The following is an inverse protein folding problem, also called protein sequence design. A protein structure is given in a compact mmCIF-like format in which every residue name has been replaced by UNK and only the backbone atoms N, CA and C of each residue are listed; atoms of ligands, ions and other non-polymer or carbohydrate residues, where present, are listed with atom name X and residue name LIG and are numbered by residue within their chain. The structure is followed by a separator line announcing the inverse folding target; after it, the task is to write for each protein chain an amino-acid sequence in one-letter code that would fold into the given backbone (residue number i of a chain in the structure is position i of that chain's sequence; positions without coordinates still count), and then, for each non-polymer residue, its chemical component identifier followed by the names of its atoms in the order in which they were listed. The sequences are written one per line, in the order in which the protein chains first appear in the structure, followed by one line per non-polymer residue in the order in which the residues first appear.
data_IF_069215965650
#
_entry.id   IF_069215965650
#
_cell.length_a   1.000
_cell.length_b   1.000
_cell.length_c   1.000
_cell.angle_alpha   90.00
_cell.angle_beta   90.00
_cell.angle_gamma   90.00
#
_symmetry.space_group_name_H-M   'P 1'
#
loop_
_entity.id
_entity.type
_entity.pdbx_description
1 polymer ?
#
# COMPACT_ATOMS: atom_id res chain seq x y z
N UNK A 1 -35.13 16.67 -11.11
CA UNK A 1 -33.74 17.44 -10.86
C UNK A 1 -33.10 16.60 -9.95
N UNK A 2 -32.17 16.13 -10.33
CA UNK A 2 -30.67 15.71 -9.44
C UNK A 2 -29.77 16.60 -9.44
N UNK A 3 -29.76 16.69 -7.93
CA UNK A 3 -29.61 18.10 -7.23
C UNK A 3 -27.60 17.80 -7.55
N UNK A 4 -27.52 19.24 -8.41
CA UNK A 4 -25.94 19.46 -9.37
C UNK A 4 -25.56 19.88 -8.34
N UNK A 5 -25.88 20.14 -7.26
CA UNK A 5 -24.96 20.80 -6.04
C UNK A 5 -24.12 19.83 -4.90
N UNK A 6 -24.61 18.92 -5.33
CA UNK A 6 -24.14 18.00 -4.08
C UNK A 6 -22.54 17.97 -3.47
N UNK A 7 -21.87 18.17 -4.75
CA UNK A 7 -19.81 18.94 -4.70
C UNK A 7 -19.49 19.86 -5.04
N UNK A 8 -20.14 21.11 -4.54
CA UNK A 8 -20.07 22.43 -4.68
C UNK A 8 -19.33 23.08 -3.49
N UNK A 9 -17.87 23.03 -3.53
CA UNK A 9 -16.48 23.48 -2.58
C UNK A 9 -15.95 22.43 -1.76
N UNK A 10 -16.57 20.97 -1.93
CA UNK A 10 -15.88 20.17 -1.25
C UNK A 10 -13.99 19.64 -1.91
N UNK A 11 -13.35 20.19 -1.13
CA UNK A 11 -11.84 19.73 -1.49
C UNK A 11 -11.65 18.32 -0.68
N UNK A 12 -11.25 17.73 -1.87
CA UNK A 12 -11.20 16.10 -1.52
C UNK A 12 -9.74 16.07 -1.10
N UNK A 13 -9.30 15.20 -0.24
CA UNK A 13 -8.44 14.78 0.66
C UNK A 13 -7.51 14.45 -0.67
N UNK A 14 -5.95 14.82 -1.07
CA UNK A 14 -5.35 13.58 -1.68
C UNK A 14 -5.53 12.06 -1.41
N UNK A 15 -5.70 11.21 -2.52
CA UNK A 15 -5.71 9.82 -2.49
C UNK A 15 -4.37 9.58 -1.64
N UNK A 16 -4.97 8.61 -0.72
CA UNK A 16 -3.66 7.93 -0.28
C UNK A 16 -2.89 6.48 -1.31
N UNK A 17 -2.01 6.39 -1.21
CA UNK A 17 -2.31 5.05 -2.09
C UNK A 17 -2.11 3.61 -2.07
N UNK A 18 -2.98 2.98 -2.73
CA UNK A 18 -4.02 1.99 -2.85
C UNK A 18 -3.43 0.56 -2.08
N UNK A 19 -1.75 0.52 -1.97
CA UNK A 19 -1.43 -0.52 -1.24
C UNK A 19 -0.23 -0.30 -0.63
N UNK A 20 -0.19 -0.65 1.12
CA UNK A 20 0.94 0.01 1.96
C UNK A 20 1.09 -1.85 2.36
N UNK A 21 2.53 -2.15 2.40
CA UNK A 21 2.92 -3.21 2.99
C UNK A 21 3.58 -2.38 4.30
N UNK A 22 2.92 -3.79 5.55
CA UNK A 22 3.82 -3.59 6.57
C UNK A 22 4.72 -4.77 6.88
N UNK A 23 5.65 -4.40 6.93
CA UNK A 23 7.39 -5.62 6.73
C UNK A 23 7.50 -5.80 8.53
N UNK A 24 7.75 -6.59 9.10
CA UNK A 24 7.97 -7.19 10.61
C UNK A 24 9.13 -8.06 10.14
N UNK A 25 10.45 -8.23 10.68
CA UNK A 25 11.07 -9.30 11.27
C UNK A 25 10.82 -10.25 11.84
N UNK A 26 10.77 -11.55 11.46
CA UNK A 26 10.32 -12.97 12.40
C UNK A 26 11.40 -13.27 13.66
N UNK A 27 12.25 -12.01 13.58
CA UNK A 27 13.17 -12.02 14.72
C UNK A 27 13.16 -10.90 15.19
N UNK A 28 13.53 -11.18 16.91
CA UNK A 28 14.12 -10.08 17.27
C UNK A 28 15.27 -9.25 16.86
N UNK A 29 15.84 -9.20 15.67
CA UNK A 29 16.45 -8.46 14.97
C UNK A 29 16.07 -7.31 14.62
N UNK A 30 17.13 -6.38 13.89
CA UNK A 30 16.66 -5.29 13.34
C UNK A 30 16.80 -5.72 12.03
N UNK A 31 15.37 -4.82 11.19
CA UNK A 31 15.01 -4.99 10.29
C UNK A 31 15.30 -3.85 9.39
N UNK A 32 16.32 -4.46 8.28
CA UNK A 32 17.05 -2.77 7.49
C UNK A 32 16.10 -2.55 6.69
N UNK A 33 16.41 -1.52 5.90
CA UNK A 33 15.28 -0.90 4.89
C UNK A 33 15.00 -2.11 4.14
N UNK A 34 13.52 -1.82 4.27
CA UNK A 34 12.84 -3.27 2.84
C UNK A 34 13.09 -2.48 1.60
N UNK A 35 13.15 -3.48 0.93
CA UNK A 35 12.82 -2.73 -0.65
C UNK A 35 12.00 -3.57 -1.57
N UNK A 36 10.61 -2.43 -2.17
CA UNK A 36 9.97 -3.23 -2.89
C UNK A 36 10.48 -3.57 -4.71
N UNK A 37 10.31 -4.72 -4.76
CA UNK A 37 10.76 -5.06 -6.53
C UNK A 37 9.62 -5.60 -6.90
N UNK A 38 9.39 -4.68 -8.41
CA UNK A 38 7.90 -5.06 -9.17
C UNK A 38 7.10 -4.20 -8.99
N UNK A 39 7.37 -3.05 -8.14
CA UNK A 39 6.14 -1.67 -7.99
C UNK A 39 6.79 -0.92 -7.30
N UNK A 40 6.84 0.17 -7.89
CA UNK A 40 7.46 2.04 -7.60
C UNK A 40 6.70 2.39 -5.97
N UNK A 41 7.27 2.73 -5.10
CA UNK A 41 7.10 2.93 -3.72
C UNK A 41 8.48 3.58 -3.04
N UNK A 42 8.24 3.80 -1.78
CA UNK A 42 9.29 4.36 -0.75
C UNK A 42 8.56 3.23 0.87
N UNK A 43 9.25 3.14 1.07
CA UNK A 43 9.79 2.09 2.76
C UNK A 43 10.68 2.84 3.23
N UNK A 44 10.28 2.67 4.82
CA UNK A 44 11.33 3.00 5.97
C UNK A 44 10.69 1.66 7.10
N UNK A 45 12.00 2.10 7.54
CA UNK A 45 12.10 1.09 8.77
C UNK A 45 12.62 1.51 9.95
N UNK A 46 12.05 1.27 11.33
CA UNK A 46 12.30 1.90 12.37
C UNK A 46 12.32 0.19 13.23
N UNK A 47 13.85 -0.09 13.87
CA UNK A 47 13.84 -1.33 14.98
C UNK A 47 13.81 -2.20 13.80
N UNK A 48 12.46 -3.21 14.24
CA UNK A 48 12.31 -4.45 13.84
C UNK A 48 11.07 -4.62 12.89
N UNK A 49 10.47 -3.54 13.07
CA UNK A 49 9.42 -3.26 11.72
C UNK A 49 9.44 -2.01 10.52
N UNK A 50 8.95 -2.11 9.02
CA UNK A 50 9.42 -1.59 8.68
C UNK A 50 7.69 -1.18 7.82
N UNK A 51 7.77 0.03 6.68
CA UNK A 51 6.20 0.30 6.34
C UNK A 51 6.84 0.43 5.05
N UNK A 52 6.28 0.03 4.04
CA UNK A 52 6.65 0.36 2.63
C UNK A 52 5.26 0.68 2.21
N UNK A 53 5.50 1.99 0.96
CA UNK A 53 3.61 2.39 0.37
C UNK A 53 4.20 2.74 -0.56
N UNK A 54 3.47 2.09 -1.33
CA UNK A 54 3.28 1.88 -3.13
C UNK A 54 2.63 3.51 -3.27
N UNK A 55 2.69 3.86 -5.27
CA UNK A 55 2.96 4.87 -5.50
C UNK A 55 1.82 4.38 -6.59
N UNK A 56 1.09 3.18 -5.87
CA UNK A 56 0.29 2.55 -6.94
C UNK A 56 -1.74 3.27 -6.20
N UNK A 57 -1.94 3.71 -7.46
CA UNK A 57 -3.58 4.73 -7.22
C UNK A 57 -4.58 4.43 -8.20
N UNK A 58 -4.81 3.09 -9.01
CA UNK A 58 -5.02 2.22 -9.40
C UNK A 58 -5.65 1.19 -9.12
N UNK A 59 -6.78 0.51 -9.39
CA UNK A 59 -7.29 -0.78 -8.98
C UNK A 59 -7.02 -2.09 -10.31
N UNK A 60 -6.40 -3.27 -9.41
CA UNK A 60 -5.82 -4.12 -10.03
C UNK A 60 -5.11 -5.03 -9.42
N UNK A 61 -4.19 -6.16 -10.20
CA UNK A 61 -3.42 -6.93 -9.82
C UNK A 61 -2.63 -6.48 -9.30
N UNK A 62 -2.11 -6.52 -8.19
CA UNK A 62 -0.17 -6.49 -8.06
C UNK A 62 0.56 -7.39 -7.54
N UNK A 63 1.77 -7.22 -7.83
CA UNK A 63 2.57 -8.61 -7.66
C UNK A 63 3.80 -8.07 -7.36
N UNK A 64 4.07 -8.44 -6.18
CA UNK A 64 5.86 -7.64 -6.12
C UNK A 64 6.40 -8.56 -4.73
N UNK A 65 7.79 -8.72 -4.95
CA UNK A 65 8.71 -9.07 -3.94
C UNK A 65 8.43 -7.83 -2.88
N UNK A 66 9.00 -8.22 -1.53
CA UNK A 66 9.63 -7.41 -0.28
C UNK A 66 11.22 -7.99 0.19
N UNK A 67 12.24 -7.43 -0.51
CA UNK A 67 13.24 -7.63 0.32
C UNK A 67 14.16 -7.01 1.04
N UNK A 68 14.79 -7.64 1.94
CA UNK A 68 15.30 -6.48 2.38
C UNK A 68 17.24 -7.00 3.32
N UNK A 69 17.80 -6.59 3.34
CA UNK A 69 19.28 -7.64 3.86
C UNK A 69 19.39 -8.00 5.22
N UNK A 70 19.60 -9.69 4.48
CA UNK A 70 19.83 -10.85 5.59
C UNK A 70 18.81 -11.07 5.60
N UNK A 71 17.47 -10.97 4.76
CA UNK A 71 15.97 -11.58 5.02
C UNK A 71 15.91 -12.22 3.45
N UNK A 72 15.18 -13.35 3.88
CA UNK A 72 14.32 -14.34 2.40
C UNK A 72 13.52 -12.73 1.44
N UNK A 73 13.73 -13.54 0.29
CA UNK A 73 12.38 -12.04 -0.49
C UNK A 73 10.70 -12.81 0.08
N UNK A 74 10.43 -11.69 0.32
CA UNK A 74 9.40 -12.68 0.28
C UNK A 74 7.93 -11.75 -1.17
N UNK A 75 7.53 -12.77 -1.78
CA UNK A 75 6.58 -12.63 -2.70
C UNK A 75 5.15 -12.12 -2.46
N UNK A 76 4.52 -11.45 -2.59
CA UNK A 76 3.44 -10.49 -2.09
C UNK A 76 2.29 -9.79 -3.43
N UNK A 77 1.16 -10.64 -3.19
CA UNK A 77 0.05 -10.71 -4.03
C UNK A 77 -1.00 -10.01 -3.34
N UNK A 78 -1.61 -8.44 -4.68
CA UNK A 78 -3.02 -8.06 -3.54
C UNK A 78 -3.33 -7.41 -5.05
N UNK A 79 -5.10 -7.72 -4.79
CA UNK A 79 -5.77 -7.37 -5.64
C UNK A 79 -6.28 -6.08 -5.10
N UNK A 80 -6.57 -4.78 -5.31
CA UNK A 80 -6.99 -3.81 -5.33
C UNK A 80 -8.36 -3.31 -6.29
N UNK A 81 -9.24 -4.00 -5.27
CA UNK A 81 -10.54 -3.73 -5.80
C UNK A 81 -11.25 -2.23 -6.62
N UNK A 82 -11.38 -1.99 -7.61
CA UNK A 82 -12.28 -0.89 -7.97
C UNK A 82 -13.27 -0.73 -7.29
N UNK A 83 -13.56 0.95 -6.37
CA UNK A 83 -14.61 1.30 -5.61
C UNK A 83 -15.08 2.64 -6.34
N UNK A 84 -16.44 2.07 -7.11
CA UNK A 84 -17.28 3.03 -7.78
C UNK A 84 -18.32 3.50 -6.37
N UNK A 85 -17.65 4.54 -5.84
CA UNK A 85 -18.32 5.86 -4.87
C UNK A 85 -19.73 6.34 -5.91
N UNK A 86 -20.74 5.39 -5.91
CA UNK A 86 -21.88 6.25 -6.23
C UNK A 86 -22.81 7.79 -5.18
N UNK A 87 -22.36 8.63 -5.76
CA UNK A 87 -22.79 10.09 -4.85
C UNK A 87 -22.01 10.23 -4.25
N UNK A 88 -20.83 10.28 -4.02
CA UNK A 88 -19.33 10.60 -2.84
C UNK A 88 -18.96 11.60 -4.13
N UNK A 89 -18.79 12.81 -3.70
CA UNK A 89 -18.03 13.91 -4.04
C UNK A 89 -16.64 13.88 -3.72
N UNK A 90 -16.04 13.08 -3.08
CA UNK A 90 -14.57 12.24 -2.89
C UNK A 90 -14.49 10.55 -2.80
N UNK A 91 -13.78 10.18 -4.42
CA UNK A 91 -13.89 8.55 -4.20
C UNK A 91 -12.38 8.83 -4.87
N UNK A 92 -11.79 7.73 -4.50
CA UNK A 92 -10.42 7.53 -5.29
C UNK A 92 -10.32 6.66 -6.05
N UNK A 93 -11.64 5.75 -6.57
CA UNK A 93 -11.61 4.30 -7.11
C UNK A 93 -11.38 3.25 -6.68
N UNK A 94 -10.81 3.17 -5.87
CA UNK A 94 -10.24 2.09 -4.97
C UNK A 94 -10.27 1.97 -3.83
N UNK A 95 -10.25 0.79 -2.83
CA UNK A 95 -10.37 0.05 -1.58
C UNK A 95 -8.72 0.20 -1.14
N UNK A 96 -8.17 0.78 -0.53
CA UNK A 96 -6.95 1.00 0.11
C UNK A 96 -6.70 -0.28 0.70
N UNK A 97 -5.07 -1.33 0.05
CA UNK A 97 -5.10 -2.50 1.24
C UNK A 97 -4.06 -2.36 2.09
N UNK A 98 -4.17 -3.02 3.18
CA UNK A 98 -2.91 -3.03 3.99
C UNK A 98 -2.26 -4.35 3.86
N UNK A 99 -1.36 -5.11 3.32
CA UNK A 99 -0.60 -6.03 3.38
C UNK A 99 0.47 -6.04 4.49
N UNK A 100 0.50 -7.15 5.26
CA UNK A 100 1.51 -7.33 6.31
C UNK A 100 2.27 -8.85 5.84
N UNK A 101 3.48 -8.70 5.69
CA UNK A 101 4.64 -9.69 5.52
C UNK A 101 5.48 -9.55 6.41
N UNK A 102 5.81 -10.86 6.82
CA UNK A 102 7.07 -11.26 7.81
C UNK A 102 8.20 -11.98 6.64
N UNK A 103 9.28 -11.24 7.14
CA UNK A 103 10.41 -11.48 6.13
C UNK A 103 10.86 -12.57 7.53
N UNK A 104 11.61 -13.90 7.06
CA UNK A 104 12.39 -14.92 7.71
C UNK A 104 13.70 -14.45 7.05
N UNK A 105 14.94 -14.90 8.21
CA UNK A 105 15.98 -14.48 8.33
C UNK A 105 16.77 -15.27 7.24
N UNK A 106 17.78 -15.31 6.05
CA UNK A 106 18.37 -16.19 5.13
C UNK A 106 19.39 -16.99 5.88
#
# INVERSE_FOLDING_TARGET
MRDERACEGVVCKPCLPAITVFVTAGSDHPLPEPVLSGVEGECTSDGGSGVCTTYTNEPGDYAFEVRAAGYKPAAVRVTVPEVVVDGACCGCGYEEQEVRVVLERE
#
